data_IF_143598414024
#
_entry.id   IF_143598414024
#
_cell.length_a   1.000
_cell.length_b   1.000
_cell.length_c   1.000
_cell.angle_alpha   90.00
_cell.angle_beta   90.00
_cell.angle_gamma   90.00
#
_symmetry.space_group_name_H-M   'P 1'
#
loop_
_entity.id
_entity.type
_entity.pdbx_description
1 polymer ?
#
# COMPACT_ATOMS: atom_id res chain seq x y z
N UNK A 1 -3.18 -10.16 -9.41
CA UNK A 1 -2.78 -9.85 -8.56
C UNK A 1 -3.19 -10.10 -8.07
N UNK A 2 -3.16 -9.57 -8.61
CA UNK A 2 -3.49 -9.31 -7.61
C UNK A 2 -3.93 -9.47 -7.05
N UNK A 3 -4.51 -10.02 -7.07
CA UNK A 3 -4.53 -9.88 -6.40
C UNK A 3 -5.53 -10.12 -5.52
N UNK A 4 -5.47 -10.72 -6.57
CA UNK A 4 -6.09 -10.73 -5.55
C UNK A 4 -6.65 -10.57 -5.48
N UNK A 5 -7.09 -10.62 -5.73
CA UNK A 5 -7.73 -10.53 -4.94
C UNK A 5 -8.04 -9.98 -4.13
N UNK A 6 -8.05 -10.24 -3.93
CA UNK A 6 -8.14 -9.86 -3.03
C UNK A 6 -8.59 -10.25 -2.28
N UNK A 7 -8.73 -10.17 -2.39
CA UNK A 7 -9.18 -10.29 -1.21
C UNK A 7 -9.33 -10.29 -0.32
N UNK A 8 -9.29 -10.54 -0.28
CA UNK A 8 -8.76 -10.15 0.69
C UNK A 8 -9.40 -10.04 1.80
N UNK A 9 -9.54 -9.97 1.94
CA UNK A 9 -9.48 -9.90 3.07
C UNK A 9 -9.10 -10.18 4.30
N UNK A 10 -8.94 -9.95 4.31
CA UNK A 10 -8.44 -9.05 5.17
C UNK A 10 -8.72 -9.00 5.92
N UNK A 11 -9.21 -8.95 7.03
CA UNK A 11 -9.79 -8.70 7.64
C UNK A 11 -9.25 -8.55 8.90
N UNK A 12 -8.71 -7.98 9.00
CA UNK A 12 -8.05 -7.63 9.89
C UNK A 12 -8.53 -6.41 10.74
N UNK A 13 -8.53 -6.63 12.04
CA UNK A 13 -9.20 -5.54 12.81
C UNK A 13 -8.10 -4.95 12.51
N UNK A 14 -8.57 -3.85 12.98
CA UNK A 14 -7.52 -3.07 13.29
C UNK A 14 -7.15 -2.68 13.91
N UNK A 15 -7.47 -3.02 15.28
CA UNK A 15 -6.77 -2.77 16.14
C UNK A 15 -6.13 -1.69 15.68
N UNK A 16 -6.00 -1.35 14.80
CA UNK A 16 -5.15 -0.04 14.52
C UNK A 16 -3.25 -0.27 14.05
N UNK A 17 -3.43 -1.45 15.25
CA UNK A 17 -1.83 -1.86 15.38
C UNK A 17 -1.41 -2.86 14.88
N UNK A 18 -2.26 -3.57 14.54
CA UNK A 18 -1.80 -4.90 14.04
C UNK A 18 -1.88 -5.19 12.88
N UNK A 19 -0.80 -4.90 11.92
CA UNK A 19 -0.45 -5.25 10.42
C UNK A 19 -0.15 -6.73 10.13
N UNK A 20 -1.36 -6.93 9.00
CA UNK A 20 -1.06 -8.29 8.81
C UNK A 20 -0.39 -8.40 7.38
N UNK A 21 -0.22 -9.41 6.70
CA UNK A 21 0.84 -9.44 6.23
C UNK A 21 0.22 -10.69 5.01
N UNK A 22 -0.26 -9.85 4.09
CA UNK A 22 -1.69 -10.25 3.07
C UNK A 22 -0.98 -11.36 2.18
N UNK A 23 0.04 -10.95 1.33
CA UNK A 23 0.62 -12.52 1.26
C UNK A 23 1.02 -13.55 1.45
N UNK A 24 0.92 -13.41 2.84
CA UNK A 24 1.01 -14.55 3.54
C UNK A 24 0.73 -16.41 2.93
N UNK A 25 0.11 -16.33 2.04
CA UNK A 25 -0.37 -17.40 2.15
C UNK A 25 0.65 -18.09 1.71
N UNK A 26 0.12 -19.37 2.54
CA UNK A 26 1.77 -20.32 1.96
C UNK A 26 2.83 -20.22 3.02
N UNK A 27 3.16 -19.50 3.51
CA UNK A 27 4.01 -18.81 4.42
C UNK A 27 4.18 -19.50 5.59
N UNK A 28 5.19 -19.77 6.14
CA UNK A 28 4.92 -20.64 7.24
C UNK A 28 4.30 -19.43 8.53
N UNK A 29 3.70 -20.31 9.49
CA UNK A 29 3.08 -18.94 10.61
C UNK A 29 4.03 -18.03 11.61
N UNK A 30 4.96 -19.15 11.78
CA UNK A 30 6.31 -18.59 12.76
C UNK A 30 6.69 -17.21 11.69
N UNK A 31 6.85 -16.96 10.31
CA UNK A 31 7.81 -16.40 9.83
C UNK A 31 6.80 -15.15 9.77
N UNK A 32 5.32 -15.18 9.77
CA UNK A 32 4.17 -14.37 9.70
C UNK A 32 4.40 -13.32 11.06
N UNK A 33 4.09 -13.86 11.80
CA UNK A 33 4.57 -13.66 13.13
C UNK A 33 5.49 -12.77 13.13
N UNK A 34 6.45 -13.44 12.75
CA UNK A 34 8.05 -11.96 13.07
C UNK A 34 7.66 -11.03 12.17
N UNK A 35 7.22 -11.22 11.20
CA UNK A 35 7.48 -10.01 10.65
C UNK A 35 6.05 -8.98 11.15
N UNK A 36 5.15 -9.51 11.71
CA UNK A 36 3.87 -8.22 12.32
C UNK A 36 4.76 -7.87 13.53
N UNK A 37 5.19 -8.81 14.31
CA UNK A 37 6.15 -8.03 15.27
C UNK A 37 6.94 -7.04 15.36
N UNK A 38 7.92 -7.13 13.98
CA UNK A 38 8.83 -5.95 14.23
C UNK A 38 8.17 -5.22 13.06
N UNK A 39 7.08 -5.18 12.66
CA UNK A 39 6.04 -3.98 12.24
C UNK A 39 5.59 -3.17 13.39
N UNK A 40 5.45 -3.20 14.34
CA UNK A 40 4.82 -3.14 15.41
C UNK A 40 5.16 -2.10 16.26
N UNK A 41 5.35 -1.60 17.43
CA UNK A 41 6.04 -1.02 18.42
C UNK A 41 7.65 -0.43 17.86
N UNK A 42 8.38 -1.22 17.91
CA UNK A 42 9.40 -0.48 18.28
C UNK A 42 9.85 0.18 16.48
N UNK A 43 9.28 -0.05 15.06
CA UNK A 43 8.86 0.75 14.24
C UNK A 43 8.16 1.73 13.75
N UNK A 44 7.56 2.08 14.62
CA UNK A 44 7.13 2.84 14.72
C UNK A 44 7.52 4.94 14.66
N UNK A 45 9.06 4.57 15.97
CA UNK A 45 9.79 5.54 15.87
C UNK A 45 10.77 5.24 14.71
N UNK A 46 11.57 4.46 14.46
CA UNK A 46 12.32 3.77 13.09
C UNK A 46 11.38 4.53 11.85
N UNK A 47 10.05 4.42 11.76
CA UNK A 47 9.66 5.14 10.28
C UNK A 47 9.56 6.27 10.00
N UNK A 48 9.29 7.05 11.46
CA UNK A 48 9.76 8.53 11.97
C UNK A 48 11.34 9.19 11.37
N UNK A 49 11.76 8.27 12.07
CA UNK A 49 13.51 8.54 11.41
C UNK A 49 13.60 8.63 10.34
N UNK A 50 13.41 7.84 9.36
CA UNK A 50 13.44 7.51 8.17
C UNK A 50 12.07 8.11 7.36
N UNK A 51 11.77 9.62 7.71
CA UNK A 51 10.65 10.17 7.08
C UNK A 51 9.35 9.68 6.54
N UNK A 52 9.31 8.41 6.76
CA UNK A 52 8.03 7.67 6.56
C UNK A 52 7.02 8.14 7.42
N UNK A 53 5.83 8.52 6.67
CA UNK A 53 4.61 8.33 7.49
C UNK A 53 3.59 7.61 8.26
N UNK A 54 4.44 6.28 8.11
CA UNK A 54 3.81 5.35 8.93
C UNK A 54 4.72 3.81 8.89
N UNK A 55 4.45 3.51 9.87
CA UNK A 55 5.12 1.85 10.07
C UNK A 55 4.83 1.05 8.93
N UNK A 56 3.83 1.21 8.28
CA UNK A 56 3.71 0.14 7.37
C UNK A 56 4.34 0.16 6.04
N UNK A 57 5.30 1.78 6.15
CA UNK A 57 6.02 1.65 5.14
C UNK A 57 6.85 0.08 5.03
N UNK A 58 7.34 -0.13 5.79
CA UNK A 58 8.18 -1.72 6.23
C UNK A 58 7.80 -2.40 5.69
N UNK A 59 6.80 -2.44 5.96
CA UNK A 59 5.68 -4.24 5.29
C UNK A 59 5.82 -4.29 4.12
N UNK A 60 5.94 -2.86 3.18
CA UNK A 60 5.40 -2.70 1.66
C UNK A 60 7.16 -3.16 1.16
N UNK A 61 8.07 -2.45 1.61
CA UNK A 61 9.85 -2.66 1.31
C UNK A 61 10.18 -4.15 1.86
N UNK A 62 9.23 -4.75 2.78
CA UNK A 62 9.60 -5.99 2.72
C UNK A 62 8.98 -6.94 1.55
N UNK A 63 7.90 -6.76 1.67
CA UNK A 63 7.26 -7.22 0.35
C UNK A 63 8.03 -7.21 -1.12
N UNK A 64 8.34 -6.03 -1.00
CA UNK A 64 8.80 -5.68 -2.86
C UNK A 64 10.01 -6.44 -2.75
N UNK A 65 10.95 -5.85 -1.12
CA UNK A 65 12.39 -6.81 -1.42
C UNK A 65 12.21 -8.78 -1.78
N UNK A 66 11.29 -9.17 -1.56
CA UNK A 66 10.81 -10.79 -1.58
C UNK A 66 10.49 -10.73 -3.18
N UNK A 67 9.55 -10.26 -3.51
CA UNK A 67 8.42 -9.89 -4.44
C UNK A 67 9.00 -9.31 -5.98
N UNK A 68 9.86 -8.07 -5.93
CA UNK A 68 10.57 -7.49 -6.57
C UNK A 68 9.31 -6.96 -7.71
N UNK A 69 8.16 -6.49 -7.43
CA UNK A 69 7.22 -5.94 -8.20
C UNK A 69 7.29 -4.53 -8.63
N UNK A 70 7.43 -3.75 -7.26
CA UNK A 70 7.87 -2.28 -8.12
C UNK A 70 8.85 -1.69 -9.11
N UNK A 71 9.55 -2.17 -9.46
CA UNK A 71 11.05 -2.07 -9.89
C UNK A 71 10.84 -2.18 -11.86
N UNK A 72 9.06 -2.56 -11.78
CA UNK A 72 8.73 -2.74 -13.40
C UNK A 72 7.68 -2.42 -13.26
N UNK A 73 7.12 -1.59 -12.01
CA UNK A 73 5.27 -1.15 -12.54
C UNK A 73 5.78 0.10 -13.08
N UNK A 74 4.64 0.18 -14.07
CA UNK A 74 4.89 1.29 -14.69
C UNK A 74 3.17 2.03 -14.39
N UNK A 75 2.40 1.18 -13.94
CA UNK A 75 1.09 2.51 -13.15
C UNK A 75 0.49 1.80 -12.08
N UNK A 76 0.60 2.28 -11.23
CA UNK A 76 0.01 1.84 -9.82
C UNK A 76 -0.88 2.76 -8.79
N UNK A 77 -1.49 1.75 -8.62
CA UNK A 77 -2.59 2.41 -7.23
C UNK A 77 -2.78 2.24 -6.05
N UNK A 78 -2.70 2.92 -5.18
CA UNK A 78 -2.65 2.79 -3.80
C UNK A 78 -3.68 2.90 -3.03
N UNK A 79 -4.69 1.80 -2.58
CA UNK A 79 -5.79 2.18 -2.67
C UNK A 79 -6.08 2.13 -0.80
N UNK A 80 -6.39 3.41 0.12
CA UNK A 80 -6.77 3.68 1.15
C UNK A 80 -5.35 3.79 1.73
N UNK A 81 -4.91 5.09 0.81
CA UNK A 81 -3.55 5.68 0.91
C UNK A 81 -3.06 6.41 2.13
N UNK A 82 -3.81 6.70 2.29
CA UNK A 82 -3.52 7.91 3.91
C UNK A 82 -2.72 7.41 5.12
N UNK A 83 -1.69 7.05 5.89
CA UNK A 83 -1.48 8.42 5.55
C UNK A 83 -0.46 8.50 4.71
N UNK A 84 0.25 7.70 4.02
CA UNK A 84 0.97 7.99 2.82
C UNK A 84 2.02 6.85 3.11
N UNK A 85 1.80 6.26 3.99
CA UNK A 85 3.34 5.70 4.02
C UNK A 85 3.91 4.53 2.61
N UNK A 86 3.04 3.72 2.23
CA UNK A 86 3.03 3.12 0.86
C UNK A 86 2.94 3.73 -0.10
N UNK A 87 2.51 5.21 -0.33
CA UNK A 87 2.78 6.05 -1.73
C UNK A 87 4.16 6.01 -1.85
N UNK A 88 4.80 6.20 -0.34
CA UNK A 88 5.94 7.17 -0.69
C UNK A 88 6.77 5.97 -0.91
N UNK A 89 6.78 4.52 -0.79
CA UNK A 89 7.61 3.38 -0.72
C UNK A 89 7.73 3.20 -2.49
N UNK A 90 6.27 3.25 -3.36
CA UNK A 90 6.31 3.60 -4.40
C UNK A 90 6.92 4.61 -5.17
N UNK A 91 7.02 5.09 -4.86
CA UNK A 91 8.00 6.96 -5.24
C UNK A 91 9.10 6.29 -5.03
N UNK A 92 9.60 5.76 -3.96
CA UNK A 92 10.98 5.41 -4.38
C UNK A 92 11.45 4.44 -5.40
N UNK A 93 10.67 3.64 -5.57
CA UNK A 93 10.73 2.02 -6.03
C UNK A 93 10.54 2.17 -7.20
N UNK A 94 9.69 3.17 -7.66
CA UNK A 94 9.07 2.53 -8.99
C UNK A 94 9.80 3.13 -9.91
N UNK A 95 9.79 2.76 -11.40
CA UNK A 95 10.86 3.28 -12.28
C UNK A 95 10.33 4.94 -12.58
N UNK A 96 11.38 5.71 -12.50
CA UNK A 96 11.09 6.99 -13.28
C UNK A 96 10.39 7.13 -14.49
N UNK A 97 9.18 8.31 -14.22
CA UNK A 97 8.23 8.07 -14.93
C UNK A 97 7.09 7.03 -14.45
N UNK A 98 6.95 6.59 -13.44
CA UNK A 98 5.96 5.61 -13.39
C UNK A 98 4.48 6.35 -12.97
N UNK A 99 3.52 6.10 -12.91
CA UNK A 99 1.66 6.90 -12.93
C UNK A 99 1.86 6.34 -11.42
N UNK A 100 1.59 7.19 -10.03
CA UNK A 100 1.52 6.30 -9.27
C UNK A 100 0.04 7.24 -8.77
N UNK A 101 -0.83 6.77 -8.35
CA UNK A 101 -2.35 7.12 -8.25
C UNK A 101 -2.68 6.67 -6.71
N UNK A 102 -2.86 7.34 -5.68
CA UNK A 102 -3.01 7.54 -4.42
C UNK A 102 -4.46 7.48 -3.89
N UNK A 103 -5.14 6.59 -3.55
CA UNK A 103 -6.95 7.05 -3.13
C UNK A 103 -7.29 7.16 -1.89
N UNK A 104 -7.74 7.68 -1.07
CA UNK A 104 -8.29 7.58 0.05
C UNK A 104 -9.32 8.52 0.34
N UNK A 105 -10.98 7.62 0.83
CA UNK A 105 -11.42 8.46 1.46
C UNK A 105 -11.66 9.53 2.49
N UNK A 106 -10.06 9.75 3.07
CA UNK A 106 -9.59 10.39 3.99
C UNK A 106 -8.75 11.60 3.05
N UNK A 107 -8.47 12.14 3.63
CA UNK A 107 -7.54 13.35 3.19
C UNK A 107 -5.99 13.32 3.47
N UNK A 108 -5.01 13.62 2.65
CA UNK A 108 -3.66 13.13 3.39
C UNK A 108 -2.50 14.22 2.63
N UNK A 109 -1.65 14.24 3.18
CA UNK A 109 -0.57 15.44 2.70
C UNK A 109 -0.21 14.85 0.91
N UNK A 110 -0.13 15.26 -0.31
CA UNK A 110 0.42 14.52 -1.59
C UNK A 110 1.85 14.21 -1.42
N UNK A 111 1.97 12.79 -1.57
CA UNK A 111 3.86 12.60 -1.73
C UNK A 111 4.04 13.26 -3.40
N UNK A 112 5.15 13.53 -3.18
CA UNK A 112 5.68 14.34 -4.14
C UNK A 112 5.74 13.13 -5.28
N UNK A 113 5.63 13.14 -6.38
CA UNK A 113 6.06 11.84 -7.52
C UNK A 113 4.57 11.45 -7.15
N UNK A 114 3.44 11.33 -6.94
CA UNK A 114 2.33 10.75 -7.16
C UNK A 114 0.92 12.03 -7.33
N UNK A 115 -0.02 10.79 -7.63
CA UNK A 115 -1.44 11.61 -8.10
C UNK A 115 -2.52 11.89 -6.32
N UNK A 116 -2.71 12.05 -6.13
CA UNK A 116 -4.17 12.11 -4.95
C UNK A 116 -5.16 12.74 -4.92
N UNK A 117 -6.17 11.24 -4.80
CA UNK A 117 -7.52 11.73 -5.46
C UNK A 117 -8.43 11.42 -4.38
N UNK A 118 -9.12 12.50 -3.53
CA UNK A 118 -9.82 12.05 -2.40
C UNK A 118 -11.38 11.28 -2.46
N UNK A 119 -11.31 10.18 -2.50
CA UNK A 119 -13.22 9.51 -3.26
C UNK A 119 -13.10 7.83 -2.54
N UNK A 120 -14.12 7.78 -2.02
CA UNK A 120 -14.37 6.17 -1.95
C UNK A 120 -14.90 5.93 -3.28
N UNK A 121 -13.60 4.85 -3.34
CA UNK A 121 -13.57 3.98 -4.65
C UNK A 121 -14.59 2.55 -4.28
N UNK A 122 -15.37 2.89 -3.54
CA UNK A 122 -16.26 2.02 -3.57
C UNK A 122 -17.57 2.59 -4.27
N UNK A 123 -17.61 3.81 -4.46
CA UNK A 123 -18.42 4.78 -5.37
C UNK A 123 -19.08 4.29 -7.17
N UNK A 124 -19.82 4.83 -7.33
CA UNK A 124 -20.54 4.19 -8.97
C UNK A 124 -19.47 4.67 -9.64
N UNK A 125 -18.82 5.51 -9.55
CA UNK A 125 -18.14 6.10 -11.15
C UNK A 125 -16.18 5.96 -10.49
N UNK A 126 -15.87 5.25 -9.04
CA UNK A 126 -14.75 5.01 -8.75
C UNK A 126 -13.77 4.04 -9.96
N UNK A 127 -14.66 3.47 -10.62
CA UNK A 127 -13.75 3.04 -11.70
C UNK A 127 -13.12 3.37 -12.76
N UNK A 128 -14.31 3.97 -13.36
CA UNK A 128 -13.89 5.01 -14.27
C UNK A 128 -13.00 6.54 -13.56
N UNK A 129 -13.10 6.93 -12.49
CA UNK A 129 -11.84 7.91 -12.20
C UNK A 129 -10.32 7.47 -11.91
N UNK A 130 -10.14 6.39 -11.43
CA UNK A 130 -9.31 5.35 -11.73
C UNK A 130 -8.43 5.43 -12.62
N UNK A 131 -8.87 4.83 -13.54
CA UNK A 131 -8.65 4.51 -14.84
C UNK A 131 -8.43 5.82 -15.57
N UNK A 132 -9.08 6.64 -15.52
CA UNK A 132 -8.41 7.93 -15.89
C UNK A 132 -7.28 8.76 -15.39
N UNK A 133 -7.63 8.64 -14.40
CA UNK A 133 -6.15 9.24 -13.60
C UNK A 133 -4.72 8.43 -13.89
N UNK A 134 -4.98 7.27 -13.62
CA UNK A 134 -3.71 6.15 -14.09
C UNK A 134 -3.44 6.57 -15.57
N UNK A 135 -4.29 6.79 -16.49
CA UNK A 135 -3.79 6.85 -17.77
C UNK A 135 -3.65 5.91 -18.46
N UNK A 136 -4.29 4.55 -17.97
CA UNK A 136 -3.88 3.34 -18.55
C UNK A 136 -4.42 2.16 -17.85
N UNK A 137 -3.79 0.80 -18.76
CA UNK A 137 -4.16 -0.75 -17.93
C UNK A 137 -2.72 -0.16 -16.86
N UNK A 138 -3.85 -0.21 -15.16
CA UNK A 138 -2.61 -0.43 -14.11
C UNK A 138 -1.80 -1.91 -13.65
N UNK A 139 -1.09 -1.81 -13.88
CA UNK A 139 0.27 -3.24 -13.08
C UNK A 139 -0.06 -3.47 -11.77
N UNK A 140 -0.13 -2.47 -10.80
CA UNK A 140 -0.02 -3.32 -9.80
C UNK A 140 -1.39 -2.35 -8.93
N UNK A 141 -2.09 -3.31 -8.05
CA UNK A 141 -2.54 -2.10 -7.16
C UNK A 141 -2.47 -2.52 -5.88
N UNK A 142 -2.19 -2.18 -5.17
CA UNK A 142 -1.89 -2.40 -3.34
C UNK A 142 -2.62 -1.28 -2.71
N UNK A 143 -3.32 -2.00 -1.27
CA UNK A 143 -3.86 -1.52 -0.54
C UNK A 143 -3.30 -2.37 0.68
N UNK A 144 -3.29 -1.37 2.30
CA UNK A 144 -2.57 -1.91 3.25
C UNK A 144 -4.10 -1.39 4.29
N UNK A 145 -4.88 -1.20 3.50
CA UNK A 145 -6.34 -0.75 4.70
C UNK A 145 -6.89 -2.07 5.52
N UNK A 146 -6.66 -1.61 6.81
CA UNK A 146 -7.49 -2.52 7.58
C UNK A 146 -8.92 -2.70 7.84
N UNK A 147 -9.52 -3.97 8.09
CA UNK A 147 -11.37 -3.92 8.22
C UNK A 147 -11.53 -3.58 9.15
N UNK A 148 -12.35 -2.76 9.20
CA UNK A 148 -12.67 -2.23 10.40
C UNK A 148 -14.68 -2.69 11.16
#
# INVERSE_FOLDING_TARGET
MSGDKGSSNTTGRSRGKRVRVKTARGKKTSSVRWLQRQLNEPYVAEARRQGYRSRAAFKLTWLDDKYKFLKRAKRIVDLGSAPGGWTQVAVERAPKGAKIVAIDIREMDLVEGSEFIQMDFMGEDAEDRLKEAAGGPVDVVMSDMANS
#
